data_IF_707827449662
#
_entry.id   IF_707827449662
#
_cell.length_a   1.000
_cell.length_b   1.000
_cell.length_c   1.000
_cell.angle_alpha   90.00
_cell.angle_beta   90.00
_cell.angle_gamma   90.00
#
_symmetry.space_group_name_H-M   'P 1'
#
loop_
_entity.id
_entity.type
_entity.pdbx_description
1 polymer ?
#
# COMPACT_ATOMS: atom_id res chain seq x y z
N UNK A 1 -13.27 16.32 -13.76
CA UNK A 1 -12.95 16.71 -13.10
C UNK A 1 -13.05 16.29 -11.54
N UNK A 2 -11.67 15.81 -10.54
CA UNK A 2 -11.20 15.30 -9.64
C UNK A 2 -11.01 16.26 -8.62
N UNK A 3 -12.24 16.74 -7.73
CA UNK A 3 -11.83 17.45 -6.44
C UNK A 3 -11.46 16.51 -5.39
N UNK A 4 -10.48 16.46 -4.66
CA UNK A 4 -10.28 16.31 -3.05
C UNK A 4 -11.47 16.37 -2.53
N UNK A 5 -12.06 15.81 -1.84
CA UNK A 5 -13.04 15.94 -1.17
C UNK A 5 -13.36 16.80 0.04
N UNK A 6 -13.53 17.86 0.08
CA UNK A 6 -14.19 19.00 1.32
C UNK A 6 -13.70 18.49 2.52
N UNK A 7 -13.90 16.75 2.21
CA UNK A 7 -13.93 16.06 4.23
C UNK A 7 -12.70 15.35 3.92
N UNK A 8 -11.45 15.56 2.97
CA UNK A 8 -10.34 15.05 3.04
C UNK A 8 -9.61 15.19 4.28
N UNK A 9 -8.69 14.56 4.95
CA UNK A 9 -8.33 15.13 6.48
C UNK A 9 -7.03 14.30 6.63
N UNK A 10 -5.89 15.08 7.24
CA UNK A 10 -4.56 14.62 6.95
C UNK A 10 -4.34 14.40 8.21
N UNK A 11 -3.79 13.11 8.84
CA UNK A 11 -3.53 11.98 9.86
C UNK A 11 -2.22 12.08 9.52
N UNK A 12 -2.11 11.66 11.02
CA UNK A 12 -0.28 11.08 11.59
C UNK A 12 -0.81 9.23 11.28
N UNK A 13 0.18 8.48 11.20
CA UNK A 13 -0.40 6.97 11.30
C UNK A 13 -1.26 6.80 12.78
N UNK A 14 -0.75 7.04 13.80
CA UNK A 14 -1.24 7.13 15.07
C UNK A 14 -2.85 7.52 15.11
N UNK A 15 -2.97 8.24 14.32
CA UNK A 15 -4.73 8.84 14.61
C UNK A 15 -5.65 7.87 13.21
N UNK A 16 -5.02 6.78 12.47
CA UNK A 16 -5.47 5.91 12.09
C UNK A 16 -6.24 4.47 12.15
N UNK A 17 -5.45 4.55 13.96
CA UNK A 17 -6.21 3.39 14.15
C UNK A 17 -5.59 2.09 13.86
N UNK A 18 -5.54 0.84 14.72
CA UNK A 18 -4.89 -0.04 14.26
C UNK A 18 -6.16 -1.19 13.47
N UNK A 19 -5.51 -2.02 12.82
CA UNK A 19 -6.77 -3.07 12.46
C UNK A 19 -7.38 -3.64 13.46
N UNK A 20 -8.81 -3.37 13.01
CA UNK A 20 -9.47 -4.76 13.97
C UNK A 20 -9.19 -6.06 13.99
N UNK A 21 -8.64 -6.26 14.57
CA UNK A 21 -8.12 -7.87 14.66
C UNK A 21 -7.36 -8.44 15.57
N UNK A 22 -6.91 -9.49 15.86
CA UNK A 22 -6.10 -10.12 17.13
C UNK A 22 -5.02 -9.69 16.74
N UNK A 23 -4.37 -9.86 15.60
CA UNK A 23 -3.52 -9.37 14.34
C UNK A 23 -2.41 -8.39 14.81
N UNK A 24 -1.17 -8.74 15.02
CA UNK A 24 -0.47 -7.33 15.11
C UNK A 24 0.62 -7.47 14.02
N UNK A 25 0.65 -8.39 13.08
CA UNK A 25 1.44 -8.59 12.22
C UNK A 25 0.91 -8.93 11.08
N UNK A 26 1.09 -8.66 9.69
CA UNK A 26 0.84 -9.31 8.08
C UNK A 26 0.48 -10.75 8.26
N UNK A 27 -0.69 -11.43 7.71
CA UNK A 27 -0.65 -12.69 8.02
C UNK A 27 -0.49 -13.10 6.61
N UNK A 28 -0.79 -12.41 5.57
CA UNK A 28 -0.87 -12.75 4.54
C UNK A 28 -0.74 -11.82 3.43
N UNK A 29 0.47 -12.30 2.51
CA UNK A 29 0.79 -11.46 1.67
C UNK A 29 1.06 -12.15 0.23
N UNK A 30 0.03 -11.13 -1.27
CA UNK A 30 0.32 -11.23 -2.76
C UNK A 30 1.50 -10.78 -2.96
N UNK A 31 2.05 -11.10 -4.01
CA UNK A 31 2.73 -10.30 -4.71
C UNK A 31 3.23 -10.66 -6.42
N UNK A 32 2.73 -9.77 -7.29
CA UNK A 32 2.81 -9.82 -8.65
C UNK A 32 4.08 -9.02 -9.12
N UNK A 33 4.94 -9.52 -9.84
CA UNK A 33 6.00 -9.18 -9.98
C UNK A 33 6.25 -8.62 -11.75
N UNK A 34 6.67 -7.90 -12.51
CA UNK A 34 7.14 -7.80 -13.55
C UNK A 34 7.39 -8.88 -14.19
N UNK A 35 7.19 -8.97 -15.18
CA UNK A 35 7.21 -10.80 -16.00
C UNK A 35 8.97 -10.93 -16.12
N UNK A 36 9.47 -11.81 -15.68
CA UNK A 36 10.48 -12.34 -15.68
C UNK A 36 11.50 -11.84 -14.57
N UNK A 37 11.05 -11.02 -13.44
CA UNK A 37 11.55 -10.54 -12.69
C UNK A 37 11.26 -10.96 -11.32
N UNK A 38 10.57 -11.68 -11.25
CA UNK A 38 10.23 -12.61 -9.53
C UNK A 38 11.77 -12.90 -8.98
N UNK A 39 11.62 -12.64 -7.75
CA UNK A 39 12.97 -12.82 -7.14
C UNK A 39 13.20 -14.83 -6.61
N UNK A 40 13.66 -15.04 -6.71
CA UNK A 40 14.31 -16.42 -6.48
C UNK A 40 13.41 -17.43 -5.25
N UNK A 41 13.08 -16.31 -4.07
CA UNK A 41 12.62 -17.33 -2.95
C UNK A 41 11.01 -16.40 -3.10
N UNK A 42 10.30 -15.63 -4.47
CA UNK A 42 8.96 -15.81 -4.25
C UNK A 42 8.41 -17.28 -5.67
N UNK A 43 9.87 -17.72 -6.61
CA UNK A 43 9.20 -18.30 -7.25
C UNK A 43 8.58 -19.34 -7.06
N UNK A 44 8.86 -19.78 -6.06
CA UNK A 44 8.64 -21.58 -5.30
C UNK A 44 6.87 -21.18 -4.67
N UNK A 45 6.27 -19.74 -4.63
CA UNK A 45 5.52 -19.71 -4.22
C UNK A 45 4.25 -19.22 -5.31
N UNK A 46 3.22 -19.73 -5.34
CA UNK A 46 2.11 -19.49 -6.05
C UNK A 46 1.32 -18.20 -5.74
N UNK A 47 0.51 -17.30 -7.12
CA UNK A 47 0.45 -16.28 -6.55
C UNK A 47 -1.15 -15.78 -6.03
N UNK A 48 -1.17 -17.08 -5.28
CA UNK A 48 -2.33 -17.13 -4.33
C UNK A 48 -2.16 -17.37 -2.84
N UNK A 49 -2.50 -17.24 -2.11
CA UNK A 49 -2.77 -17.42 -0.46
C UNK A 49 -1.33 -17.54 0.10
N UNK A 50 -0.48 -16.45 0.19
CA UNK A 50 0.63 -17.21 0.93
C UNK A 50 0.36 -16.46 2.75
N UNK A 51 0.59 -17.63 3.70
CA UNK A 51 0.18 -17.74 5.18
C UNK A 51 2.15 -17.00 5.01
N UNK A 52 2.17 -15.53 5.56
CA UNK A 52 3.36 -14.80 5.54
C UNK A 52 3.58 -15.22 6.87
N UNK A 53 2.45 -15.71 8.24
CA UNK A 53 2.79 -15.38 9.13
C UNK A 53 3.40 -17.29 9.69
N UNK A 54 3.16 -18.48 8.99
CA UNK A 54 3.56 -19.46 8.67
C UNK A 54 5.45 -19.51 8.32
N UNK A 55 5.54 -18.66 8.21
CA UNK A 55 7.11 -18.68 7.47
C UNK A 55 7.84 -18.60 8.74
N UNK A 56 9.39 -19.30 8.48
CA UNK A 56 10.19 -19.23 9.39
C UNK A 56 10.73 -17.82 9.57
N UNK A 57 11.34 -17.51 10.73
CA UNK A 57 11.61 -16.08 10.61
C UNK A 57 13.26 -15.79 9.37
N UNK A 58 13.44 -16.57 9.45
CA UNK A 58 15.07 -16.21 8.53
C UNK A 58 14.74 -16.32 7.05
N UNK A 59 13.65 -16.95 7.15
CA UNK A 59 12.36 -17.00 5.48
C UNK A 59 12.10 -15.70 4.71
N UNK A 60 11.06 -14.96 6.07
CA UNK A 60 10.69 -14.03 6.19
C UNK A 60 11.36 -13.06 5.64
N UNK A 61 12.43 -12.81 6.95
CA UNK A 61 13.85 -11.76 6.09
C UNK A 61 14.34 -11.80 5.11
N UNK A 62 14.64 -12.72 4.28
CA UNK A 62 14.80 -13.23 3.16
C UNK A 62 13.97 -12.33 2.32
N UNK A 63 12.79 -13.41 2.25
CA UNK A 63 11.37 -12.50 1.31
C UNK A 63 11.29 -11.48 1.79
N UNK A 64 11.77 -10.47 2.62
CA UNK A 64 11.09 -9.06 2.54
C UNK A 64 12.44 -8.37 2.12
N UNK A 65 13.80 -8.91 2.58
CA UNK A 65 14.53 -8.20 1.62
C UNK A 65 14.67 -8.13 -0.08
N UNK A 66 14.39 -9.82 -0.34
CA UNK A 66 14.06 -9.62 -2.30
C UNK A 66 12.89 -8.88 -2.43
N UNK A 67 12.07 -8.77 -1.70
CA UNK A 67 10.55 -7.48 -1.64
C UNK A 67 11.47 -6.06 -1.77
N UNK A 68 12.02 -5.66 -0.93
CA UNK A 68 12.47 -4.37 -0.83
C UNK A 68 13.39 -4.52 -1.48
N UNK A 69 13.98 -4.68 -2.27
CA UNK A 69 15.21 -4.58 -3.59
C UNK A 69 14.02 -4.58 -5.06
N UNK A 70 13.35 -5.52 -4.80
CA UNK A 70 12.21 -5.73 -6.05
C UNK A 70 11.12 -4.08 -6.43
N UNK A 71 11.28 -3.41 -5.25
CA UNK A 71 9.70 -2.26 -5.30
C UNK A 71 11.32 -1.47 -4.99
N UNK A 72 12.33 -1.10 -5.21
CA UNK A 72 13.15 -0.38 -5.24
C UNK A 72 13.80 0.02 -6.61
N UNK A 73 14.04 -1.54 -7.24
CA UNK A 73 14.61 -1.52 -8.39
C UNK A 73 13.34 -1.59 -9.93
N UNK A 74 11.55 -1.28 -9.45
CA UNK A 74 10.82 -1.42 -10.34
C UNK A 74 10.60 -2.56 -10.58
N UNK A 75 10.62 -3.31 -9.95
CA UNK A 75 10.21 -5.08 -10.48
C UNK A 75 8.89 -5.59 -9.91
N UNK A 76 8.08 -4.98 -9.26
CA UNK A 76 6.89 -5.28 -8.79
C UNK A 76 5.95 -4.46 -9.03
N UNK A 77 4.82 -5.25 -9.31
CA UNK A 77 3.58 -4.43 -10.10
C UNK A 77 3.08 -3.99 -9.69
N UNK A 78 2.19 -5.51 -8.04
CA UNK A 78 1.15 -4.94 -7.43
C UNK A 78 1.26 -5.87 -6.00
N UNK A 79 1.10 -5.38 -4.70
CA UNK A 79 1.36 -5.92 -3.48
C UNK A 79 -0.31 -5.90 -2.86
N UNK A 80 -0.47 -6.83 -2.16
CA UNK A 80 -1.63 -7.24 -1.13
C UNK A 80 -1.43 -7.43 -0.27
N UNK A 81 -1.49 -6.85 1.04
CA UNK A 81 -0.81 -7.30 2.36
C UNK A 81 -2.27 -7.05 3.20
N UNK A 82 -2.42 -8.52 4.11
CA UNK A 82 -3.62 -8.74 4.70
C UNK A 82 -3.64 -9.34 5.87
N UNK A 83 -4.52 -9.48 6.76
CA UNK A 83 -5.23 -9.94 7.89
C UNK A 83 -5.78 -11.22 8.17
N UNK A 84 -6.04 -11.63 6.96
CA UNK A 84 -7.09 -12.66 6.66
C UNK A 84 -6.96 -13.49 5.27
N UNK A 85 -7.45 -14.66 4.91
CA UNK A 85 -6.85 -15.16 3.83
C UNK A 85 -7.52 -14.88 2.49
N UNK A 86 -9.26 -13.79 2.72
CA UNK A 86 -9.53 -13.43 1.89
C UNK A 86 -8.75 -11.84 1.53
N UNK A 87 -8.28 -10.96 2.64
CA UNK A 87 -8.38 -9.74 2.49
C UNK A 87 -9.25 -8.97 2.21
N UNK A 88 -10.14 -9.06 2.90
CA UNK A 88 -11.75 -8.06 3.06
C UNK A 88 -11.70 -6.93 3.60
N UNK A 89 -11.32 -7.44 5.01
CA UNK A 89 -11.41 -6.22 5.76
C UNK A 89 -10.22 -5.44 5.84
N UNK A 90 -9.10 -6.03 7.15
CA UNK A 90 -8.26 -4.64 6.74
C UNK A 90 -6.97 -5.11 5.74
N UNK A 91 -6.05 -4.41 5.29
CA UNK A 91 -4.97 -4.34 4.20
C UNK A 91 -4.60 -3.52 3.39
N UNK A 92 -3.37 -3.88 3.04
CA UNK A 92 -2.69 -2.52 2.09
C UNK A 92 -2.54 -2.63 0.96
N UNK A 93 -2.70 -2.31 0.00
CA UNK A 93 -3.23 -2.97 -1.52
C UNK A 93 -1.99 -1.67 -1.66
N UNK A 94 -0.99 -2.12 -2.85
CA UNK A 94 0.25 -1.54 -3.36
C UNK A 94 0.02 -1.63 -5.07
N UNK A 95 -0.22 -0.25 -5.82
CA UNK A 95 0.10 -0.55 -7.48
C UNK A 95 1.56 0.35 -7.86
N UNK A 96 1.90 -0.23 -8.63
CA UNK A 96 2.91 0.43 -9.07
C UNK A 96 3.37 0.55 -10.69
N UNK A 97 3.38 1.64 -10.80
CA UNK A 97 3.37 2.21 -12.40
C UNK A 97 4.36 3.60 -12.40
N UNK A 98 5.07 3.10 -13.56
CA UNK A 98 6.47 4.40 -14.05
C UNK A 98 7.00 4.85 -12.94
N UNK A 99 7.79 3.67 -12.22
CA UNK A 99 8.29 4.09 -10.95
C UNK A 99 7.74 4.95 -9.72
N UNK A 100 6.30 4.74 -9.85
CA UNK A 100 5.37 5.46 -9.04
C UNK A 100 4.58 4.26 -7.89
N UNK A 101 3.93 5.06 -6.65
CA UNK A 101 3.10 3.58 -5.87
C UNK A 101 2.25 4.64 -5.58
N UNK A 102 1.18 3.63 -5.38
CA UNK A 102 -0.31 4.20 -5.14
C UNK A 102 -0.60 3.48 -3.72
N UNK A 103 -0.33 3.86 -2.77
CA UNK A 103 -0.77 2.79 -1.78
C UNK A 103 -1.87 3.11 -1.39
N UNK A 104 -3.34 2.25 -0.65
CA UNK A 104 -4.16 2.50 -0.32
C UNK A 104 -4.69 1.03 1.32
N UNK A 105 -4.40 1.80 2.41
CA UNK A 105 -5.17 1.28 3.46
C UNK A 105 -6.27 1.17 3.47
N UNK A 106 -7.05 0.12 3.94
CA UNK A 106 -8.72 -0.12 4.21
C UNK A 106 -8.59 -0.83 5.24
N UNK A 107 -9.30 0.00 6.19
CA UNK A 107 -9.70 -0.75 7.34
C UNK A 107 -11.58 -0.71 7.49
N UNK A 108 -11.64 -1.78 7.98
CA UNK A 108 -12.95 -2.91 7.59
C UNK A 108 -13.99 -1.50 7.18
N UNK A 109 -14.12 -1.24 6.40
CA UNK A 109 -14.97 -0.62 4.88
C UNK A 109 -15.27 1.01 6.28
N UNK A 110 -14.47 1.50 7.11
CA UNK A 110 -14.90 2.45 8.06
C UNK A 110 -13.69 3.76 7.27
N UNK A 111 -12.59 3.14 6.79
CA UNK A 111 -11.57 4.43 6.77
C UNK A 111 -10.89 4.08 5.32
N UNK A 112 -10.70 4.23 4.53
CA UNK A 112 -9.48 4.16 3.04
C UNK A 112 -9.04 5.28 3.57
N UNK A 113 -7.21 5.29 3.76
CA UNK A 113 -6.09 6.15 3.97
C UNK A 113 -4.92 5.98 2.75
N UNK A 114 -4.25 6.75 2.18
CA UNK A 114 -3.38 6.99 1.46
C UNK A 114 -2.31 7.61 2.30
N UNK A 115 -1.05 7.55 1.96
CA UNK A 115 0.17 8.64 2.02
C UNK A 115 -0.12 9.62 1.45
N UNK A 116 -0.23 10.70 1.83
CA UNK A 116 -0.14 11.88 1.17
C UNK A 116 1.45 13.04 1.30
N UNK A 117 1.73 13.83 0.79
CA UNK A 117 2.49 15.07 1.03
C UNK A 117 1.88 16.61 1.51
N UNK A 118 1.29 16.73 2.50
CA UNK A 118 0.69 18.02 2.81
C UNK A 118 0.84 19.02 2.10
N UNK A 119 2.45 19.11 1.92
CA UNK A 119 3.11 20.59 1.46
C UNK A 119 2.95 20.39 0.06
N UNK A 120 2.45 19.55 -0.91
CA UNK A 120 2.22 20.06 -2.06
C UNK A 120 0.74 19.91 -2.31
N UNK A 121 0.43 21.37 -1.87
CA UNK A 121 -0.78 22.11 -2.19
C UNK A 121 -1.87 21.81 -3.94
N UNK A 122 -0.51 21.89 -4.72
CA UNK A 122 -1.33 22.12 -6.46
C UNK A 122 -1.09 20.70 -6.67
N UNK A 123 -0.54 19.95 -5.96
CA UNK A 123 -1.22 18.23 -6.40
C UNK A 123 -2.26 17.62 -5.44
N UNK A 124 -2.75 19.03 -5.27
CA UNK A 124 -4.29 18.49 -4.29
C UNK A 124 -5.62 18.64 -5.72
N UNK A 125 -5.27 19.78 -6.16
CA UNK A 125 -6.22 20.15 -7.19
C UNK A 125 -6.31 19.37 -8.46
N UNK A 126 -7.19 19.01 -8.92
CA UNK A 126 -7.64 18.17 -10.31
C UNK A 126 -6.54 17.19 -10.90
N UNK A 127 -5.00 17.42 -10.09
CA UNK A 127 -3.91 16.23 -10.45
C UNK A 127 -4.08 14.91 -9.98
N UNK A 128 -4.10 13.94 -10.79
CA UNK A 128 -4.40 12.61 -10.33
C UNK A 128 -3.63 11.54 -11.16
N UNK A 129 -3.09 10.66 -10.32
CA UNK A 129 -2.47 9.61 -11.05
C UNK A 129 -3.55 8.36 -11.70
N UNK A 130 -3.77 7.43 -12.39
CA UNK A 130 -4.53 6.93 -12.54
C UNK A 130 -3.60 5.24 -12.45
N UNK A 131 -3.18 5.06 -11.45
CA UNK A 131 -2.23 3.84 -10.90
C UNK A 131 -3.19 1.98 -10.79
N UNK A 132 -3.03 1.65 -11.72
CA UNK A 132 -3.66 0.02 -11.26
C UNK A 132 -5.36 -0.20 -11.77
N UNK A 133 -5.49 1.55 -12.42
CA UNK A 133 -6.32 1.33 -13.42
C UNK A 133 -8.16 1.17 -12.85
N UNK A 134 -8.04 1.66 -11.42
CA UNK A 134 -9.41 0.98 -10.51
C UNK A 134 -9.80 2.34 -10.04
N UNK A 135 -8.99 3.06 -9.42
CA UNK A 135 -9.46 4.72 -8.44
C UNK A 135 -7.75 5.59 -8.91
N UNK A 136 -8.68 6.84 -9.31
CA UNK A 136 -7.72 7.64 -9.28
C UNK A 136 -7.52 8.54 -8.00
N UNK A 137 -5.70 8.43 -7.75
CA UNK A 137 -5.18 9.11 -7.03
C UNK A 137 -5.13 9.94 -6.93
N UNK A 138 -5.30 11.09 -5.71
CA UNK A 138 -4.61 12.60 -6.15
C UNK A 138 -3.04 12.31 -6.16
N UNK A 139 -2.25 13.52 -6.55
CA UNK A 139 -1.10 13.33 -6.90
C UNK A 139 0.21 13.33 -5.06
N UNK A 140 -0.79 14.25 -4.56
CA UNK A 140 -0.19 14.57 -3.56
C UNK A 140 -0.01 12.97 -3.00
N UNK A 141 -0.59 12.20 -3.06
CA UNK A 141 -1.07 10.81 -2.77
C UNK A 141 -0.08 9.85 -3.52
N UNK A 142 0.58 10.12 -3.49
CA UNK A 142 1.81 9.38 -4.95
C UNK A 142 2.76 9.15 -4.37
N UNK A 143 3.74 7.81 -4.17
CA UNK A 143 5.37 8.05 -3.89
C UNK A 143 5.28 7.87 -5.03
N UNK A 144 6.80 9.08 -5.16
CA UNK A 144 7.86 8.96 -6.34
C UNK A 144 8.97 8.15 -5.77
N UNK A 145 9.11 8.13 -4.18
CA UNK A 145 10.35 7.94 -4.14
C UNK A 145 10.54 6.06 -3.88
N UNK A 146 10.79 5.43 -4.65
CA UNK A 146 10.78 4.03 -4.52
C UNK A 146 11.35 3.90 -3.28
N UNK A 147 12.63 4.10 -2.79
CA UNK A 147 13.14 3.78 -1.64
C UNK A 147 11.98 4.39 -0.44
N UNK A 148 11.38 5.19 -0.23
CA UNK A 148 10.46 5.37 0.65
C UNK A 148 8.97 4.48 0.40
N UNK A 149 8.82 4.42 -0.41
CA UNK A 149 7.69 3.03 -0.76
C UNK A 149 7.84 2.13 -0.36
N UNK A 150 9.06 1.40 -0.59
CA UNK A 150 9.51 0.31 0.51
C UNK A 150 9.72 0.54 2.15
N UNK A 151 10.22 1.93 2.37
CA UNK A 151 10.04 1.61 3.84
C UNK A 151 8.98 1.80 4.69
N UNK A 152 7.51 2.30 3.72
CA UNK A 152 6.36 2.61 4.31
C UNK A 152 5.95 1.18 4.01
N UNK A 153 5.90 0.26 3.03
CA UNK A 153 5.60 -1.07 2.97
C UNK A 153 6.51 -1.99 4.01
N UNK A 154 7.55 -1.90 3.48
CA UNK A 154 7.92 -3.13 4.23
C UNK A 154 7.64 -3.05 6.19
N UNK A 155 7.56 -1.66 6.67
CA UNK A 155 7.34 -1.19 8.27
C UNK A 155 5.46 -2.06 8.39
N UNK A 156 4.90 -1.91 7.17
CA UNK A 156 3.09 -2.39 7.16
C UNK A 156 3.86 -3.80 7.02
N UNK A 157 4.15 -4.75 6.47
CA UNK A 157 4.61 -5.97 6.64
C UNK A 157 5.14 -6.69 8.03
N UNK A 158 6.32 -6.01 8.50
CA UNK A 158 6.49 -5.87 9.95
C UNK A 158 5.85 -6.09 11.08
N UNK A 159 5.10 -4.79 11.39
CA UNK A 159 4.56 -4.05 12.38
C UNK A 159 2.70 -4.46 12.39
N UNK A 160 1.84 -4.34 11.06
CA UNK A 160 0.70 -4.40 11.03
C UNK A 160 0.38 -3.38 10.53
N UNK A 161 1.06 -1.83 10.76
CA UNK A 161 0.78 0.10 11.17
C UNK A 161 0.93 0.47 10.04
N UNK A 162 0.15 1.59 9.76
CA UNK A 162 0.71 2.63 8.98
C UNK A 162 1.99 3.22 9.30
N UNK A 163 3.15 3.54 8.50
CA UNK A 163 4.25 3.87 8.63
C UNK A 163 4.23 5.54 9.61
N UNK A 164 4.81 5.71 10.32
CA UNK A 164 5.01 7.30 10.94
C UNK A 164 5.77 8.49 10.17
N UNK A 165 6.67 7.46 9.26
CA UNK A 165 7.08 8.47 8.33
C UNK A 165 6.85 8.95 7.72
N UNK A 166 5.34 8.98 6.93
CA UNK A 166 4.56 10.04 6.23
C UNK A 166 3.76 10.40 7.05
N UNK A 167 2.68 11.19 6.58
CA UNK A 167 1.16 11.94 6.59
C UNK A 167 0.29 10.98 5.65
N UNK A 168 -1.20 10.91 5.97
CA UNK A 168 -2.17 10.03 5.53
C UNK A 168 -3.43 10.85 5.70
N UNK A 169 -3.78 10.50 3.98
CA UNK A 169 -4.90 11.33 3.85
C UNK A 169 -6.30 10.42 3.98
N UNK A 170 -7.17 10.69 4.52
CA UNK A 170 -8.46 9.79 4.51
C UNK A 170 -9.49 10.54 4.36
N UNK A 171 -10.62 10.24 3.70
CA UNK A 171 -11.60 10.79 2.59
C UNK A 171 -11.22 11.51 1.80
N UNK A 172 -10.04 10.92 0.76
CA UNK A 172 -9.41 11.89 -0.43
C UNK A 172 -10.47 11.12 -1.62
N UNK A 173 -11.13 10.45 -1.39
CA UNK A 173 -11.84 10.01 -2.55
C UNK A 173 -12.88 10.78 -3.05
N UNK A 174 -13.45 11.30 -2.24
CA UNK A 174 -14.54 12.60 -2.14
C UNK A 174 -16.17 11.51 -2.67
N UNK A 175 -17.02 12.02 -3.07
CA UNK A 175 -18.04 11.70 -3.85
C UNK A 175 -17.96 12.00 -5.54
N UNK A 176 -16.64 11.02 -5.45
CA UNK A 176 -16.75 10.77 -7.15
C UNK A 176 -18.13 10.82 -7.95
N UNK A 177 -18.94 11.92 -9.05
CA UNK A 177 -19.95 11.46 -9.75
C UNK A 177 -19.38 10.08 -10.30
N UNK A 178 -19.99 8.84 -10.42
CA UNK A 178 -19.92 7.73 -11.20
C UNK A 178 -20.84 8.01 -11.97
N UNK A 179 -19.74 8.54 -13.31
CA UNK A 179 -20.95 8.97 -14.74
C UNK A 179 -20.53 7.45 -15.03
#
# INVERSE_FOLDING_TARGET
MFRLSPKAEIRTADQIGLPTGEYQQVQYVTARFVRGKTPKRWRDFPDSERNWAALAPEEAQAMAEQLKNAVISGRVQSLWLSFDPWGEDDFLSVDFEQGRAALLYNACDECAAAPCDPDRPDAWEDAHADIGGQTPVPLACVLENMEKAARVILYFLENGKLSPETKWAVDFTGDLPWV
#
